data_IF_317468661759
#
_entry.id   IF_317468661759
#
_cell.length_a   1.000
_cell.length_b   1.000
_cell.length_c   1.000
_cell.angle_alpha   90.00
_cell.angle_beta   90.00
_cell.angle_gamma   90.00
#
_symmetry.space_group_name_H-M   'P 1'
#
loop_
_entity.id
_entity.type
_entity.pdbx_description
1 polymer ?
#
# COMPACT_ATOMS: atom_id res chain seq x y z
N UNK A 1 20.14 -5.74 3.46
CA UNK A 1 20.41 -6.20 2.58
C UNK A 1 19.23 -7.17 2.06
N UNK A 2 17.96 -6.86 2.55
CA UNK A 2 16.53 -7.43 2.59
C UNK A 2 15.28 -6.87 1.78
N UNK A 3 15.91 -5.65 1.20
CA UNK A 3 14.66 -4.82 0.35
C UNK A 3 14.62 -4.91 -1.41
N UNK A 4 15.83 -6.04 -1.77
CA UNK A 4 15.61 -6.30 -2.56
C UNK A 4 14.67 -7.28 -3.56
N UNK A 5 14.16 -7.87 -3.25
CA UNK A 5 13.26 -8.71 -3.47
C UNK A 5 11.68 -8.15 -4.47
N UNK A 6 11.07 -7.23 -3.32
CA UNK A 6 10.18 -6.16 -4.68
C UNK A 6 10.67 -5.62 -5.33
N UNK A 7 11.47 -4.37 -5.58
CA UNK A 7 12.46 -3.71 -6.35
C UNK A 7 13.18 -4.42 -7.22
N UNK A 8 13.21 -6.00 -7.12
CA UNK A 8 14.41 -6.62 -8.50
C UNK A 8 13.15 -7.12 -9.31
N UNK A 9 11.70 -7.34 -8.60
CA UNK A 9 10.66 -8.14 -9.40
C UNK A 9 10.35 -6.85 -9.91
N UNK A 10 10.30 -5.24 -9.68
CA UNK A 10 9.74 -4.32 -10.64
C UNK A 10 10.96 -3.87 -11.54
N UNK A 11 11.66 -4.51 -11.96
CA UNK A 11 12.69 -3.98 -13.23
C UNK A 11 12.56 -5.81 -13.52
N UNK A 12 12.16 -6.43 -13.25
CA UNK A 12 12.08 -7.96 -14.14
C UNK A 12 10.72 -7.96 -14.81
N UNK A 13 9.43 -6.88 -14.24
CA UNK A 13 8.16 -6.95 -14.84
C UNK A 13 8.28 -5.58 -15.98
N UNK A 14 8.75 -4.65 -15.86
CA UNK A 14 9.02 -3.62 -16.72
C UNK A 14 9.31 -4.39 -18.09
N UNK A 15 11.01 -4.82 -17.91
CA UNK A 15 11.52 -4.75 -18.95
C UNK A 15 10.51 -6.31 -19.76
N UNK A 16 9.83 -7.34 -18.82
CA UNK A 16 9.41 -8.61 -19.60
C UNK A 16 8.47 -8.07 -20.52
N UNK A 17 7.92 -7.20 -19.78
CA UNK A 17 6.49 -6.58 -20.82
C UNK A 17 6.38 -5.65 -21.75
N UNK A 18 7.83 -5.38 -21.72
CA UNK A 18 8.15 -4.48 -22.94
C UNK A 18 9.04 -5.11 -24.23
N UNK A 19 9.63 -6.51 -23.95
CA UNK A 19 9.77 -7.51 -24.50
C UNK A 19 8.77 -8.35 -24.85
N UNK A 20 7.96 -8.90 -24.28
CA UNK A 20 6.58 -9.48 -24.83
C UNK A 20 5.41 -8.51 -25.51
N UNK A 21 5.20 -7.50 -25.41
CA UNK A 21 4.53 -6.93 -25.79
C UNK A 21 5.08 -5.92 -27.37
N UNK A 22 6.22 -6.39 -27.18
CA UNK A 22 6.58 -5.86 -28.91
C UNK A 22 7.45 -4.38 -28.40
N UNK A 23 7.80 -3.76 -27.64
CA UNK A 23 8.51 -2.75 -27.63
C UNK A 23 9.78 -2.79 -27.62
N UNK A 24 10.60 -3.92 -27.49
CA UNK A 24 11.75 -4.71 -27.52
C UNK A 24 11.68 -5.74 -28.80
N UNK A 25 12.62 -5.69 -29.66
CA UNK A 25 12.20 -6.53 -30.65
C UNK A 25 13.80 -7.56 -30.70
N UNK A 26 14.00 -9.01 -31.03
CA UNK A 26 15.03 -9.79 -31.63
C UNK A 26 16.21 -9.09 -32.00
N UNK A 27 17.17 -9.33 -31.24
CA UNK A 27 18.81 -8.23 -31.09
C UNK A 27 18.59 -7.13 -30.59
N UNK A 28 17.27 -6.51 -30.20
CA UNK A 28 17.55 -5.06 -29.69
C UNK A 28 18.39 -5.41 -28.42
N UNK A 29 19.06 -4.13 -27.98
CA UNK A 29 19.95 -4.12 -26.94
C UNK A 29 18.79 -3.17 -25.60
N UNK A 30 18.80 -3.76 -24.24
CA UNK A 30 18.35 -3.10 -23.37
C UNK A 30 19.61 -2.25 -22.53
N UNK A 31 18.96 -1.43 -21.66
CA UNK A 31 19.82 -0.25 -21.05
C UNK A 31 20.62 -1.02 -20.68
N UNK A 32 22.40 0.07 -20.58
CA UNK A 32 23.38 -0.96 -19.83
C UNK A 32 22.58 -0.55 -17.87
N UNK A 33 23.81 -1.66 -16.98
CA UNK A 33 23.38 -1.56 -15.84
C UNK A 33 23.37 -0.14 -15.31
N UNK A 34 24.35 0.14 -14.86
CA UNK A 34 24.59 2.05 -14.32
C UNK A 34 23.44 2.42 -15.32
N UNK A 35 23.09 2.42 -15.79
CA UNK A 35 21.43 3.22 -16.72
C UNK A 35 20.13 2.93 -16.23
N UNK A 36 20.25 1.67 -15.64
CA UNK A 36 19.15 0.92 -15.18
C UNK A 36 18.94 1.13 -13.92
N UNK A 37 20.30 1.38 -13.05
CA UNK A 37 20.41 1.66 -11.62
C UNK A 37 19.92 3.49 -11.58
N UNK A 38 20.61 4.03 -12.33
CA UNK A 38 19.88 5.26 -12.52
C UNK A 38 18.65 5.32 -12.68
N UNK A 39 17.85 4.89 -14.03
CA UNK A 39 16.21 5.20 -14.06
C UNK A 39 15.21 4.35 -12.82
N UNK A 40 16.19 3.60 -12.05
CA UNK A 40 14.74 3.19 -11.23
C UNK A 40 15.28 3.74 -9.79
N UNK A 41 16.20 4.24 -9.71
CA UNK A 41 17.23 4.13 -8.50
C UNK A 41 17.80 3.05 -7.12
N UNK A 42 18.25 2.19 -8.01
CA UNK A 42 18.41 0.80 -7.14
C UNK A 42 20.19 0.46 -7.34
N UNK A 43 20.38 -0.15 -6.43
CA UNK A 43 21.79 -0.97 -6.33
C UNK A 43 21.92 -2.25 -7.45
N UNK A 44 23.18 -1.43 -7.68
CA UNK A 44 23.49 -2.85 -8.95
C UNK A 44 23.56 -4.39 -8.60
N UNK A 45 23.23 -5.03 -7.60
CA UNK A 45 23.00 -6.04 -6.93
C UNK A 45 21.65 -6.40 -7.07
N UNK A 46 20.48 -5.91 -7.03
CA UNK A 46 19.32 -5.46 -7.63
C UNK A 46 18.86 -5.53 -9.03
N UNK A 47 19.61 -4.92 -9.39
CA UNK A 47 19.61 -5.03 -10.82
C UNK A 47 19.77 -5.86 -12.20
N UNK A 48 21.11 -6.40 -11.16
CA UNK A 48 21.74 -7.90 -11.65
C UNK A 48 21.00 -9.06 -11.55
N UNK A 49 20.46 -9.03 -10.44
CA UNK A 49 19.37 -9.93 -10.35
C UNK A 49 17.97 -10.19 -11.08
N UNK A 50 17.63 -9.23 -11.49
CA UNK A 50 16.34 -8.82 -12.37
C UNK A 50 16.96 -9.14 -13.65
N UNK A 51 18.12 -9.03 -14.41
CA UNK A 51 18.55 -9.62 -15.16
C UNK A 51 18.86 -11.19 -15.47
N UNK A 52 19.19 -11.62 -14.19
CA UNK A 52 19.41 -13.19 -13.85
C UNK A 52 18.22 -13.65 -14.25
N UNK A 53 16.85 -12.81 -13.34
CA UNK A 53 15.44 -13.52 -14.11
C UNK A 53 14.67 -13.84 -15.36
N UNK A 54 15.11 -12.42 -15.87
CA UNK A 54 15.17 -12.16 -17.75
C UNK A 54 15.90 -13.56 -18.38
N UNK A 55 16.67 -13.88 -18.19
CA UNK A 55 17.84 -14.73 -18.47
C UNK A 55 17.42 -15.79 -18.61
N UNK A 56 17.06 -16.39 -17.16
CA UNK A 56 16.35 -17.80 -16.68
C UNK A 56 14.90 -17.43 -17.57
N UNK A 57 14.59 -17.19 -17.91
CA UNK A 57 13.24 -16.70 -18.56
C UNK A 57 13.37 -16.45 -20.40
N UNK A 58 14.58 -16.51 -20.76
CA UNK A 58 14.84 -16.90 -22.13
C UNK A 58 14.23 -15.40 -22.91
N UNK A 59 14.37 -14.67 -22.25
CA UNK A 59 13.94 -13.41 -22.70
C UNK A 59 15.40 -12.45 -23.45
N UNK A 60 16.21 -13.01 -22.25
CA UNK A 60 17.64 -11.82 -22.63
C UNK A 60 18.50 -12.30 -22.85
N UNK A 61 20.30 -12.79 -23.58
CA UNK A 61 21.16 -12.64 -22.94
C UNK A 61 22.46 -12.07 -22.47
N UNK A 62 22.63 -12.13 -21.24
CA UNK A 62 23.77 -11.47 -20.68
C UNK A 62 25.41 -11.75 -21.45
N UNK A 63 26.62 -10.79 -21.54
CA UNK A 63 27.47 -11.30 -21.84
C UNK A 63 28.36 -10.51 -21.23
N UNK A 64 29.20 -10.64 -20.52
CA UNK A 64 30.41 -9.72 -19.75
C UNK A 64 30.70 -8.28 -20.28
N UNK A 65 30.40 -7.67 -19.93
CA UNK A 65 31.60 -6.01 -19.84
C UNK A 65 30.63 -5.23 -21.41
N UNK A 66 29.43 -5.89 -21.85
CA UNK A 66 28.13 -5.81 -22.61
C UNK A 66 26.56 -5.58 -22.55
N UNK A 67 25.89 -4.80 -22.84
CA UNK A 67 24.58 -4.38 -22.34
C UNK A 67 23.59 -6.01 -23.34
N UNK A 68 22.86 -6.33 -22.38
CA UNK A 68 21.96 -7.56 -22.52
C UNK A 68 20.91 -7.44 -23.91
N UNK A 69 21.04 -8.61 -24.61
CA UNK A 69 20.59 -8.55 -26.16
C UNK A 69 19.19 -9.37 -25.64
N UNK A 70 18.39 -8.59 -26.47
CA UNK A 70 16.74 -9.86 -26.43
C UNK A 70 17.00 -10.89 -27.54
N UNK A 71 16.99 -11.93 -27.15
CA UNK A 71 16.49 -13.52 -27.59
C UNK A 71 15.12 -13.92 -27.82
N UNK A 72 14.20 -13.11 -27.47
CA UNK A 72 13.04 -13.22 -27.54
C UNK A 72 12.56 -13.08 -29.00
N UNK A 73 11.86 -14.37 -29.83
CA UNK A 73 11.39 -13.91 -30.98
C UNK A 73 9.88 -15.12 -31.05
N UNK A 74 9.37 -12.98 -31.53
CA UNK A 74 7.66 -13.19 -31.32
C UNK A 74 7.42 -12.52 -32.91
N UNK A 75 6.27 -12.71 -33.56
CA UNK A 75 5.90 -11.73 -34.98
C UNK A 75 4.55 -11.04 -34.26
N UNK A 76 3.96 -10.38 -34.82
CA UNK A 76 3.36 -8.70 -34.38
C UNK A 76 1.70 -9.28 -34.08
N UNK A 77 1.49 -10.88 -34.39
CA UNK A 77 0.63 -11.40 -34.04
C UNK A 77 0.66 -11.84 -32.36
N UNK A 78 1.96 -12.65 -32.41
CA UNK A 78 2.45 -13.00 -30.88
C UNK A 78 2.35 -12.20 -29.99
N UNK A 79 2.90 -10.30 -30.28
CA UNK A 79 3.22 -9.98 -29.00
C UNK A 79 1.57 -8.74 -29.33
N UNK A 80 0.54 -9.21 -29.87
CA UNK A 80 -0.62 -8.55 -30.01
C UNK A 80 -1.53 -9.66 -28.45
N UNK A 81 -1.27 -11.03 -28.98
CA UNK A 81 -2.18 -11.76 -27.90
C UNK A 81 -1.15 -12.13 -26.74
N UNK A 82 -0.35 -11.99 -26.74
CA UNK A 82 0.83 -11.70 -25.19
C UNK A 82 -0.11 -10.66 -24.29
N UNK A 83 -0.26 -9.09 -25.42
CA UNK A 83 -0.90 -8.30 -24.15
C UNK A 83 -2.25 -8.47 -24.20
N UNK A 84 -3.12 -9.21 -25.14
CA UNK A 84 -4.22 -9.60 -25.02
C UNK A 84 -4.54 -10.40 -23.86
N UNK A 85 -3.65 -11.40 -23.99
CA UNK A 85 -3.76 -12.44 -22.22
C UNK A 85 -2.84 -11.61 -21.04
N UNK A 86 -2.36 -10.65 -20.55
CA UNK A 86 -2.52 -10.19 -19.71
C UNK A 86 -3.59 -9.20 -19.46
N UNK A 87 -4.12 -8.33 -20.48
CA UNK A 87 -4.94 -7.48 -20.10
C UNK A 87 -6.67 -7.52 -19.48
N UNK A 88 -6.94 -8.82 -20.66
CA UNK A 88 -8.42 -9.10 -21.18
C UNK A 88 -8.93 -9.61 -19.30
N UNK A 89 -8.06 -10.21 -18.45
CA UNK A 89 -8.63 -11.03 -17.43
C UNK A 89 -8.63 -9.88 -16.31
N UNK A 90 -7.57 -8.52 -16.46
CA UNK A 90 -7.10 -7.79 -15.57
C UNK A 90 -8.46 -6.54 -16.08
N UNK A 91 -9.47 -6.37 -17.09
CA UNK A 91 -9.92 -5.25 -17.12
C UNK A 91 -11.05 -4.29 -16.18
N UNK A 92 -11.50 -5.64 -15.77
CA UNK A 92 -12.21 -5.17 -14.50
C UNK A 92 -11.55 -4.52 -13.54
N UNK A 93 -10.26 -4.92 -12.75
CA UNK A 93 -9.06 -4.84 -12.13
C UNK A 93 -8.68 -3.20 -12.42
N UNK A 94 -8.24 -2.90 -13.97
CA UNK A 94 -8.08 -1.71 -13.99
C UNK A 94 -9.16 -0.25 -14.31
N UNK A 95 -10.55 -0.94 -14.47
CA UNK A 95 -11.66 0.29 -14.53
C UNK A 95 -11.33 0.28 -13.05
N UNK A 96 -11.67 -0.42 -11.82
CA UNK A 96 -11.79 -0.52 -10.38
C UNK A 96 -10.60 0.34 -9.97
N UNK A 97 -9.47 0.17 -10.35
CA UNK A 97 -7.98 0.97 -10.13
C UNK A 97 -8.30 2.56 -11.06
N UNK A 98 -8.69 2.51 -11.77
CA UNK A 98 -9.40 3.77 -12.42
C UNK A 98 -9.80 4.93 -11.37
N UNK A 99 -10.47 4.75 -10.71
CA UNK A 99 -11.66 5.29 -9.64
C UNK A 99 -10.85 5.27 -8.39
N UNK A 100 -10.64 3.69 -7.59
CA UNK A 100 -9.66 3.89 -6.58
C UNK A 100 -8.74 4.59 -6.56
N UNK A 101 -7.76 4.77 -7.49
CA UNK A 101 -6.75 6.07 -7.35
C UNK A 101 -7.08 7.23 -7.49
N UNK A 102 -8.19 7.54 -7.67
CA UNK A 102 -8.69 8.70 -7.59
C UNK A 102 -8.52 9.35 -5.61
N UNK A 103 -9.31 8.56 -5.10
CA UNK A 103 -8.95 7.86 -3.72
C UNK A 103 -7.97 8.06 -3.19
N UNK A 104 -7.18 7.32 -3.36
CA UNK A 104 -6.22 6.90 -2.80
C UNK A 104 -5.02 7.73 -3.02
N UNK A 105 -4.27 8.15 -4.17
CA UNK A 105 -3.32 9.05 -4.01
C UNK A 105 -3.78 10.38 -4.79
N UNK A 106 -4.99 10.47 -4.92
CA UNK A 106 -5.06 12.19 -5.20
C UNK A 106 -5.01 13.11 -4.30
N UNK A 107 -5.68 12.78 -2.91
CA UNK A 107 -5.40 13.00 -1.42
C UNK A 107 -3.93 13.28 -0.97
N UNK A 108 -2.96 12.21 -1.46
CA UNK A 108 -1.19 12.39 -1.20
C UNK A 108 -1.00 13.23 -2.32
N UNK A 109 -1.26 13.19 -3.27
CA UNK A 109 -0.59 14.57 -4.21
C UNK A 109 -0.41 15.62 -3.49
N UNK A 110 -2.31 16.56 -3.79
CA UNK A 110 -2.95 17.49 -3.19
C UNK A 110 -1.65 18.26 -1.94
N UNK A 111 -1.88 17.30 -1.03
CA UNK A 111 -1.14 17.16 0.78
C UNK A 111 0.48 17.73 0.52
N UNK A 112 0.81 16.57 -0.40
CA UNK A 112 2.86 16.47 -0.66
C UNK A 112 2.79 17.91 -1.42
N UNK A 113 1.95 18.46 -2.70
CA UNK A 113 2.23 19.79 -3.76
C UNK A 113 2.02 21.10 -2.75
N UNK A 114 1.20 21.20 -1.44
CA UNK A 114 0.95 22.71 -1.22
C UNK A 114 2.23 22.26 0.10
N UNK A 115 2.76 21.62 0.55
CA UNK A 115 3.93 21.56 1.49
C UNK A 115 4.92 21.86 0.63
N UNK A 116 5.07 21.36 -0.50
CA UNK A 116 6.66 21.64 -1.12
C UNK A 116 6.94 23.14 -1.51
N UNK A 117 8.44 23.33 -0.83
CA UNK A 117 8.96 24.74 -1.34
C UNK A 117 9.44 25.07 -3.02
N UNK A 118 9.45 26.40 -3.07
CA UNK A 118 10.06 26.42 -4.66
C UNK A 118 11.29 26.14 -4.79
N UNK A 119 11.93 25.98 -4.28
CA UNK A 119 13.30 25.09 -4.21
C UNK A 119 13.12 23.55 -4.64
N UNK A 120 12.57 22.78 -3.68
CA UNK A 120 12.07 21.47 -3.88
C UNK A 120 11.31 21.37 -5.26
N UNK A 121 10.28 22.70 -5.76
CA UNK A 121 9.66 22.63 -6.76
C UNK A 121 10.52 22.50 -8.04
N UNK A 122 11.77 23.36 -8.26
CA UNK A 122 12.75 23.60 -8.99
C UNK A 122 13.81 22.30 -9.12
N UNK A 123 14.19 21.34 -8.30
CA UNK A 123 14.91 20.48 -7.76
C UNK A 123 14.11 19.24 -8.81
N UNK A 124 12.64 18.53 -8.62
CA UNK A 124 12.25 18.25 -9.12
C UNK A 124 11.72 18.57 -10.75
N UNK A 125 11.99 19.60 -10.95
CA UNK A 125 11.63 20.09 -12.25
C UNK A 125 13.03 19.90 -13.35
N UNK A 126 14.15 20.21 -12.59
CA UNK A 126 15.60 19.83 -13.28
C UNK A 126 15.54 18.33 -13.10
N UNK A 127 15.51 17.22 -12.79
CA UNK A 127 15.69 16.25 -12.34
C UNK A 127 14.92 15.48 -13.51
N UNK A 128 13.75 16.15 -13.71
CA UNK A 128 12.39 15.50 -15.07
C UNK A 128 13.03 16.61 -16.14
N UNK A 129 14.05 17.39 -16.34
CA UNK A 129 13.80 17.98 -17.80
C UNK A 129 15.09 17.08 -18.36
N UNK A 130 16.07 16.35 -17.70
CA UNK A 130 17.21 15.60 -18.02
C UNK A 130 16.88 14.12 -18.01
N UNK A 131 15.80 14.25 -18.68
CA UNK A 131 15.49 12.37 -19.31
C UNK A 131 16.14 12.07 -20.42
N UNK A 132 16.58 10.39 -20.69
CA UNK A 132 17.73 10.18 -21.57
C UNK A 132 16.37 9.07 -21.47
N UNK A 133 16.31 9.10 -23.76
CA UNK A 133 16.26 7.72 -24.05
C UNK A 133 15.74 6.73 -23.52
N UNK A 134 14.15 5.85 -23.92
CA UNK A 134 14.28 4.63 -22.48
C UNK A 134 14.30 4.55 -21.30
N UNK A 135 14.16 6.10 -20.31
CA UNK A 135 13.92 5.84 -19.37
C UNK A 135 12.75 5.79 -18.44
N UNK A 136 12.41 5.69 -17.37
CA UNK A 136 10.84 5.38 -16.74
C UNK A 136 10.25 6.60 -17.43
N UNK A 137 8.85 6.88 -17.47
CA UNK A 137 8.13 7.93 -18.25
C UNK A 137 8.34 8.71 -16.75
N UNK A 138 8.43 10.16 -17.70
CA UNK A 138 7.90 11.35 -16.61
C UNK A 138 6.91 11.26 -16.28
N UNK A 139 6.01 11.44 -16.65
CA UNK A 139 4.40 10.97 -15.24
C UNK A 139 4.91 10.35 -13.92
N UNK A 140 5.50 8.92 -14.32
CA UNK A 140 5.90 8.04 -13.20
C UNK A 140 6.70 8.27 -12.47
N UNK A 141 8.01 9.27 -12.33
CA UNK A 141 9.39 9.90 -12.02
C UNK A 141 8.86 11.04 -11.14
N UNK A 142 7.87 11.80 -11.79
CA UNK A 142 7.07 12.75 -10.93
C UNK A 142 6.22 12.40 -9.98
N UNK A 143 5.29 11.64 -10.29
CA UNK A 143 4.97 10.93 -9.00
C UNK A 143 5.63 10.19 -7.90
N UNK A 144 6.56 9.30 -8.38
CA UNK A 144 7.94 8.84 -7.19
C UNK A 144 8.19 10.14 -6.24
N UNK A 145 8.64 11.21 -7.03
CA UNK A 145 9.23 12.49 -6.53
C UNK A 145 7.89 13.10 -5.50
N UNK A 146 6.72 12.92 -5.77
CA UNK A 146 5.56 13.61 -4.69
C UNK A 146 5.63 12.78 -3.63
N UNK A 147 5.09 11.35 -4.38
CA UNK A 147 5.46 10.08 -3.05
C UNK A 147 6.33 9.89 -2.02
N UNK A 148 7.40 10.52 -2.62
CA UNK A 148 8.14 9.89 -1.76
C UNK A 148 8.67 11.31 -0.75
N UNK A 149 8.02 12.17 -0.59
CA UNK A 149 7.84 13.56 0.29
C UNK A 149 7.40 12.65 1.40
N UNK A 150 6.21 11.97 1.74
CA UNK A 150 6.30 11.36 2.66
C UNK A 150 6.84 10.48 3.87
N UNK A 151 8.10 10.36 3.27
CA UNK A 151 8.67 9.36 3.75
C UNK A 151 8.33 8.17 3.94
N UNK A 152 7.33 7.32 3.14
CA UNK A 152 6.08 6.43 4.30
C UNK A 152 6.17 5.05 2.44
N UNK A 153 7.47 3.95 3.26
CA UNK A 153 7.22 2.97 2.00
C UNK A 153 6.36 1.60 1.83
N UNK A 154 5.12 1.87 2.69
CA UNK A 154 3.68 1.74 2.47
C UNK A 154 3.20 2.22 1.01
N UNK A 155 3.10 3.66 1.04
CA UNK A 155 2.52 4.81 0.39
C UNK A 155 3.47 4.53 -1.22
N UNK A 156 4.80 4.26 -1.12
CA UNK A 156 5.84 3.77 -2.09
C UNK A 156 5.53 2.36 -2.81
N UNK A 157 5.40 1.24 -1.67
CA UNK A 157 5.15 0.43 -2.66
C UNK A 157 3.55 0.00 -2.86
N UNK A 158 2.43 0.86 -2.32
CA UNK A 158 1.49 0.40 -3.44
C UNK A 158 1.17 1.14 -4.47
N UNK A 159 1.98 2.10 -4.56
CA UNK A 159 2.07 2.78 -6.06
C UNK A 159 2.65 1.81 -7.10
N UNK A 160 4.18 1.39 -6.92
CA UNK A 160 4.53 0.16 -7.27
C UNK A 160 4.23 -0.83 -7.70
N UNK A 161 3.33 -1.58 -6.20
CA UNK A 161 1.92 -2.60 -7.08
C UNK A 161 1.21 -2.26 -7.85
N UNK A 162 0.50 -0.95 -7.81
CA UNK A 162 -0.39 -0.71 -9.02
C UNK A 162 -0.27 0.00 -10.19
N UNK A 163 1.34 0.60 -10.04
CA UNK A 163 2.10 0.56 -11.58
C UNK A 163 2.21 -1.04 -12.12
N UNK A 164 2.98 -1.97 -11.16
CA UNK A 164 2.79 -3.48 -12.09
C UNK A 164 1.82 -4.38 -12.25
N UNK A 165 0.66 -3.77 -11.90
CA UNK A 165 -0.33 -4.39 -11.94
C UNK A 165 -0.90 -3.86 -13.72
N UNK A 166 -1.03 -2.76 -13.59
CA UNK A 166 -1.55 -1.51 -14.80
C UNK A 166 -0.88 -1.85 -16.04
N UNK A 167 0.63 -1.85 -15.77
CA UNK A 167 1.58 -2.43 -16.95
C UNK A 167 1.67 -1.35 -17.98
N UNK A 168 0.82 -0.75 -18.73
CA UNK A 168 0.94 0.02 -19.95
C UNK A 168 1.75 1.48 -19.53
N UNK A 169 2.20 1.67 -18.35
CA UNK A 169 3.11 2.93 -18.04
C UNK A 169 4.35 2.36 -18.64
N UNK A 170 4.40 1.12 -18.74
CA UNK A 170 5.97 0.65 -18.99
C UNK A 170 5.94 1.00 -20.62
N UNK A 171 4.87 1.21 -21.59
CA UNK A 171 4.45 1.08 -22.68
C UNK A 171 5.07 2.64 -23.85
N UNK A 172 4.95 3.66 -22.52
CA UNK A 172 4.97 5.08 -22.76
C UNK A 172 6.01 5.92 -23.56
N UNK A 173 6.72 5.54 -24.48
CA UNK A 173 8.40 5.56 -24.65
C UNK A 173 8.19 5.73 -26.25
N UNK A 174 7.41 5.81 -26.89
CA UNK A 174 7.80 5.78 -28.54
C UNK A 174 7.56 7.48 -29.00
N UNK A 175 6.71 8.20 -28.79
CA UNK A 175 6.27 9.77 -29.04
C UNK A 175 5.91 10.44 -27.76
N UNK A 176 5.99 11.40 -27.55
CA UNK A 176 5.38 12.24 -26.30
C UNK A 176 6.15 12.34 -25.12
N UNK A 177 6.24 13.60 -24.93
CA UNK A 177 6.41 14.24 -23.25
C UNK A 177 5.20 14.34 -22.88
N UNK A 178 4.07 13.74 -22.44
CA UNK A 178 2.33 13.51 -22.14
C UNK A 178 2.76 15.02 -21.08
N UNK A 179 3.19 15.66 -20.07
CA UNK A 179 3.61 16.56 -19.78
C UNK A 179 5.11 16.97 -19.95
N UNK A 180 5.21 18.26 -20.48
CA UNK A 180 6.50 18.92 -20.36
C UNK A 180 7.14 19.42 -19.11
N UNK A 181 8.49 19.98 -19.40
CA UNK A 181 8.93 21.02 -17.81
C UNK A 181 8.39 21.89 -18.25
N UNK A 182 7.94 22.42 -19.46
CA UNK A 182 7.15 23.72 -19.04
C UNK A 182 6.23 24.02 -18.59
N UNK A 183 5.06 22.94 -19.21
CA UNK A 183 3.53 23.18 -18.50
C UNK A 183 3.86 22.62 -16.88
N UNK A 184 4.63 22.10 -16.52
CA UNK A 184 5.15 21.79 -15.18
C UNK A 184 5.60 22.52 -14.27
N UNK A 185 6.18 23.96 -15.05
CA UNK A 185 6.73 25.43 -14.97
C UNK A 185 5.53 25.78 -15.01
N UNK A 186 4.33 26.34 -15.18
CA UNK A 186 3.01 27.07 -15.29
C UNK A 186 2.10 26.93 -14.28
N UNK A 187 2.25 25.50 -13.50
CA UNK A 187 1.42 25.21 -12.77
C UNK A 187 2.18 25.65 -11.45
N UNK A 188 3.76 26.50 -11.54
CA UNK A 188 4.03 27.30 -10.08
C UNK A 188 3.90 28.38 -10.36
N UNK A 189 3.19 29.02 -11.42
CA UNK A 189 2.59 30.94 -11.57
C UNK A 189 1.10 30.71 -11.33
N UNK A 190 0.24 29.84 -10.70
CA UNK A 190 -1.18 29.74 -10.31
C UNK A 190 -1.75 28.71 -9.44
N UNK A 191 -2.85 28.57 -9.78
CA UNK A 191 -3.34 27.33 -9.47
C UNK A 191 -3.16 25.51 -10.09
N UNK A 192 -1.68 25.59 -9.96
CA UNK A 192 -1.42 24.58 -11.02
C UNK A 192 -2.08 22.92 -10.55
N UNK A 193 -1.99 22.66 -9.25
CA UNK A 193 -2.83 21.77 -8.37
C UNK A 193 -4.07 21.02 -9.33
N UNK A 194 -4.69 22.19 -9.86
CA UNK A 194 -6.00 22.07 -10.57
C UNK A 194 -5.92 21.31 -11.48
N UNK A 195 -4.59 22.09 -12.27
CA UNK A 195 -4.15 21.84 -13.80
C UNK A 195 -3.86 20.65 -13.57
N UNK A 196 -2.86 20.39 -12.96
CA UNK A 196 -2.64 19.14 -12.67
C UNK A 196 -3.54 18.03 -12.86
N UNK A 197 -4.37 17.66 -11.72
CA UNK A 197 -5.36 16.91 -12.19
C UNK A 197 -5.79 16.73 -13.27
N UNK A 198 -6.62 17.73 -14.32
CA UNK A 198 -7.19 17.59 -15.07
C UNK A 198 -6.85 17.14 -15.80
N UNK A 199 -5.16 17.31 -16.42
CA UNK A 199 -4.25 17.03 -17.36
C UNK A 199 -4.11 15.34 -16.81
N UNK A 200 -3.54 15.13 -15.95
CA UNK A 200 -3.13 13.63 -15.70
C UNK A 200 -4.42 12.44 -15.82
N UNK A 201 -5.84 12.83 -15.25
CA UNK A 201 -7.18 12.49 -15.58
C UNK A 201 -7.28 12.46 -16.75
N UNK A 202 -7.05 13.26 -18.41
CA UNK A 202 -7.11 13.72 -19.58
C UNK A 202 -6.00 12.40 -20.27
N UNK A 203 -4.56 12.48 -19.62
CA UNK A 203 -4.17 11.28 -19.77
C UNK A 203 -4.17 10.03 -19.70
N UNK A 204 -4.23 9.86 -18.46
CA UNK A 204 -5.02 8.67 -17.91
C UNK A 204 -6.31 7.87 -18.43
N UNK A 205 -6.97 9.10 -18.58
CA UNK A 205 -8.38 8.24 -19.51
C UNK A 205 -7.91 8.28 -20.82
N UNK A 206 -7.42 9.10 -21.90
CA UNK A 206 -7.01 8.28 -23.04
C UNK A 206 -6.22 6.79 -23.32
N UNK A 207 -5.89 6.99 -22.37
CA UNK A 207 -4.78 5.44 -22.46
C UNK A 207 -5.69 4.07 -21.85
N UNK A 208 -6.54 4.45 -20.80
CA UNK A 208 -7.52 3.66 -20.40
C UNK A 208 -8.56 2.91 -21.62
N UNK A 209 -8.70 4.30 -22.32
CA UNK A 209 -9.94 4.03 -23.45
C UNK A 209 -9.32 3.56 -24.59
N UNK A 210 -7.64 3.66 -24.89
CA UNK A 210 -6.87 2.69 -25.90
C UNK A 210 -6.71 1.50 -25.50
N UNK A 211 -6.62 1.40 -24.56
CA UNK A 211 -6.56 -0.46 -23.88
C UNK A 211 -7.82 -1.09 -23.94
N UNK A 212 -8.91 -0.18 -23.37
CA UNK A 212 -10.56 -0.80 -23.43
C UNK A 212 -10.80 -1.29 -24.96
N UNK A 213 -10.47 -0.10 -26.23
CA UNK A 213 -10.92 -0.64 -27.52
C UNK A 213 -9.50 -1.66 -28.17
N UNK A 214 -8.48 -1.89 -27.49
CA UNK A 214 -7.42 -2.87 -27.81
C UNK A 214 -7.95 -4.20 -27.07
N UNK A 215 -8.61 -4.07 -26.01
CA UNK A 215 -9.48 -5.39 -25.23
C UNK A 215 -10.00 -6.04 -26.09
N UNK A 216 -11.36 -5.00 -26.42
CA UNK A 216 -12.67 -4.91 -27.23
C UNK A 216 -12.22 -6.01 -28.59
N UNK A 217 -11.17 -5.37 -29.12
CA UNK A 217 -11.18 -6.22 -30.63
C UNK A 217 -10.04 -7.02 -30.39
N UNK A 218 -9.39 -7.63 -30.15
CA UNK A 218 -8.90 -8.64 -28.98
C UNK A 218 -9.45 -9.70 -28.44
N UNK A 219 -10.23 -9.47 -28.02
CA UNK A 219 -11.29 -10.61 -27.00
C UNK A 219 -11.49 -11.99 -28.02
N UNK A 220 -12.59 -11.18 -28.92
CA UNK A 220 -12.88 -12.43 -30.14
C UNK A 220 -11.60 -12.88 -30.81
N UNK A 221 -10.96 -11.61 -31.05
CA UNK A 221 -9.38 -12.58 -32.55
C UNK A 221 -8.91 -13.49 -31.41
N UNK A 222 -8.61 -13.55 -30.39
CA UNK A 222 -7.65 -14.70 -29.62
C UNK A 222 -8.62 -15.54 -29.07
N UNK A 223 -10.29 -15.48 -28.65
CA UNK A 223 -10.98 -16.64 -28.15
C UNK A 223 -10.46 -16.66 -26.85
N UNK A 224 -10.11 -14.91 -25.86
CA UNK A 224 -9.81 -15.10 -24.65
C UNK A 224 -10.84 -14.87 -23.50
N UNK A 225 -12.02 -15.13 -23.88
CA UNK A 225 -13.09 -14.92 -22.78
C UNK A 225 -13.68 -15.40 -21.75
N UNK A 226 -13.03 -16.93 -21.62
CA UNK A 226 -13.12 -17.86 -20.96
C UNK A 226 -11.61 -17.36 -19.58
N UNK A 227 -10.89 -16.74 -20.10
CA UNK A 227 -10.16 -16.51 -18.43
C UNK A 227 -10.48 -16.15 -17.17
N UNK A 228 -9.66 -16.62 -16.57
CA UNK A 228 -9.78 -16.57 -14.93
C UNK A 228 -9.73 -14.66 -14.76
N UNK A 229 -10.64 -13.91 -14.32
CA UNK A 229 -10.68 -12.84 -13.37
C UNK A 229 -9.06 -12.30 -12.48
N UNK A 230 -8.43 -11.43 -13.04
CA UNK A 230 -7.39 -11.07 -12.12
C UNK A 230 -7.52 -10.13 -11.50
N UNK A 231 -7.62 -9.94 -10.05
CA UNK A 231 -8.13 -8.33 -9.73
C UNK A 231 -6.35 -8.44 -8.99
N UNK A 232 -6.98 -6.59 -8.41
CA UNK A 232 -5.92 -5.98 -8.33
C UNK A 232 -5.58 -6.47 -6.64
N UNK A 233 -3.92 -6.99 -6.10
CA UNK A 233 -3.47 -7.29 -4.80
C UNK A 233 -2.68 -6.74 -4.41
N UNK A 234 -2.49 -5.91 -3.34
CA UNK A 234 -1.28 -5.11 -2.67
C UNK A 234 -0.50 -5.83 -1.72
N UNK A 235 0.86 -6.09 -2.42
CA UNK A 235 1.64 -7.17 -2.10
C UNK A 235 2.32 -6.35 -0.69
N UNK A 236 2.15 -6.07 0.18
CA UNK A 236 3.63 -5.32 1.23
C UNK A 236 4.76 -6.60 1.50
N UNK A 237 6.03 -6.00 0.81
CA UNK A 237 7.08 -6.38 0.69
C UNK A 237 7.90 -6.46 2.47
N UNK A 238 7.41 -7.18 3.69
CA UNK A 238 8.58 -7.23 4.91
C UNK A 238 9.30 -7.90 4.85
N UNK A 239 10.19 -7.70 5.31
CA UNK A 239 11.70 -8.84 5.17
C UNK A 239 11.67 -10.24 5.90
N UNK A 240 11.43 -11.26 5.59
CA UNK A 240 11.02 -12.55 5.47
C UNK A 240 11.44 -13.17 7.05
N UNK A 241 10.82 -13.84 7.96
CA UNK A 241 9.54 -14.30 7.27
C UNK A 241 8.05 -13.53 8.05
N UNK A 242 7.78 -13.49 6.43
CA UNK A 242 6.51 -12.20 6.73
C UNK A 242 5.26 -12.59 7.61
N UNK A 243 5.10 -13.96 7.99
CA UNK A 243 4.09 -14.67 8.32
C UNK A 243 3.63 -14.49 9.85
N UNK A 244 4.96 -14.24 10.48
CA UNK A 244 4.68 -13.73 12.25
C UNK A 244 4.60 -12.24 12.22
N UNK A 245 4.67 -11.52 11.23
CA UNK A 245 3.87 -9.94 11.71
C UNK A 245 2.45 -9.74 11.19
N UNK A 246 1.74 -10.66 10.24
CA UNK A 246 0.61 -11.43 9.85
C UNK A 246 0.13 -11.65 11.54
N UNK A 247 0.67 -12.71 12.08
CA UNK A 247 0.21 -13.25 12.65
C UNK A 247 -0.05 -12.76 14.16
N UNK A 248 1.50 -11.50 14.58
CA UNK A 248 1.09 -10.87 15.46
C UNK A 248 -0.15 -9.68 15.13
N UNK A 249 -0.77 -9.64 14.29
CA UNK A 249 -2.11 -8.46 13.66
C UNK A 249 -2.79 -9.53 13.92
N UNK A 250 -3.34 -10.61 13.46
CA UNK A 250 -4.33 -11.62 13.97
C UNK A 250 -4.61 -12.11 15.00
N UNK A 251 -3.84 -12.43 16.16
CA UNK A 251 -3.94 -12.47 17.18
C UNK A 251 -4.23 -11.07 18.29
N UNK A 252 -3.61 -10.18 18.09
CA UNK A 252 -3.92 -9.13 18.40
C UNK A 252 -5.57 -8.39 18.06
N UNK A 253 -5.89 -8.56 17.09
CA UNK A 253 -7.34 -8.59 16.32
C UNK A 253 -7.91 -9.68 16.99
N UNK A 254 -7.64 -10.63 17.66
CA UNK A 254 -8.72 -11.68 17.94
C UNK A 254 -8.89 -11.73 20.13
N UNK A 255 -7.70 -11.11 19.95
CA UNK A 255 -8.26 -10.28 21.50
C UNK A 255 -8.87 -9.04 21.36
N UNK A 256 -8.71 -8.36 20.70
CA UNK A 256 -9.61 -7.19 20.75
C UNK A 256 -11.23 -7.31 20.09
N UNK A 257 -11.41 -8.31 19.01
CA UNK A 257 -12.71 -8.80 19.26
C UNK A 257 -13.55 -9.49 20.19
N UNK A 258 -12.16 -10.09 21.51
CA UNK A 258 -12.92 -10.96 22.48
C UNK A 258 -13.27 -12.39 22.04
N UNK A 259 -12.29 -12.92 20.81
CA UNK A 259 -11.75 -14.35 20.69
C UNK A 259 -11.03 -15.00 21.66
N UNK A 260 -10.34 -13.84 22.43
CA UNK A 260 -9.43 -14.19 23.08
C UNK A 260 -9.32 -13.36 24.44
N UNK A 261 -10.27 -12.94 25.52
CA UNK A 261 -10.22 -12.00 26.25
C UNK A 261 -9.03 -12.21 27.55
N UNK A 262 -9.22 -10.39 27.80
CA UNK A 262 -8.16 -10.55 28.71
C UNK A 262 -7.78 -11.31 30.10
N UNK A 263 -6.88 -12.44 30.19
CA UNK A 263 -7.15 -12.95 31.94
C UNK A 263 -6.85 -14.54 31.01
N UNK A 264 -7.53 -15.10 29.48
CA UNK A 264 -7.49 -16.34 29.35
C UNK A 264 -6.18 -16.60 28.79
N UNK A 265 -6.42 -17.35 28.26
CA UNK A 265 -5.06 -18.24 27.46
C UNK A 265 -5.55 -18.67 26.07
N UNK A 266 -4.39 -18.24 25.53
CA UNK A 266 -3.79 -18.42 24.12
C UNK A 266 -3.63 -20.22 23.95
N UNK A 267 -4.46 -20.81 22.58
CA UNK A 267 -3.87 -22.72 22.56
C UNK A 267 -3.25 -22.78 22.34
N UNK A 268 -2.53 -24.22 22.62
CA UNK A 268 -1.13 -24.56 22.79
C UNK A 268 -0.49 -24.01 21.50
N UNK A 269 0.69 -24.30 21.90
CA UNK A 269 1.32 -24.47 20.58
C UNK A 269 1.29 -25.00 18.91
N UNK A 270 0.81 -26.50 19.46
CA UNK A 270 0.62 -27.53 18.19
C UNK A 270 -0.78 -27.25 17.83
N UNK A 271 -1.62 -26.69 18.57
CA UNK A 271 -3.17 -26.02 18.35
C UNK A 271 -3.06 -24.72 17.52
N UNK A 272 -2.50 -23.66 18.04
CA UNK A 272 -1.88 -22.30 17.21
C UNK A 272 -1.33 -23.19 15.68
N UNK A 273 -0.29 -24.06 15.73
CA UNK A 273 0.14 -24.13 14.31
C UNK A 273 -0.99 -25.03 13.30
N UNK A 274 -1.92 -25.70 13.82
CA UNK A 274 -2.82 -26.36 13.45
C UNK A 274 -3.87 -25.37 12.52
N UNK A 275 -4.11 -23.87 13.94
CA UNK A 275 -5.30 -23.41 13.18
C UNK A 275 -4.93 -22.48 12.47
N UNK A 276 -3.52 -21.90 12.40
CA UNK A 276 -3.17 -21.07 11.61
C UNK A 276 -2.24 -21.32 10.23
N UNK A 277 -2.12 -22.68 10.36
CA UNK A 277 -1.57 -23.16 9.03
C UNK A 277 0.08 -22.25 8.69
N UNK A 278 0.97 -22.05 10.31
CA UNK A 278 2.15 -22.17 9.87
C UNK A 278 2.96 -23.00 11.09
N UNK A 279 4.19 -22.56 10.67
CA UNK A 279 5.49 -23.58 11.53
C UNK A 279 5.52 -23.47 12.81
N UNK A 280 5.37 -24.10 13.74
CA UNK A 280 6.01 -23.79 14.93
C UNK A 280 7.13 -22.93 15.60
N UNK A 281 8.12 -23.08 14.50
CA UNK A 281 8.91 -21.45 15.17
C UNK A 281 8.28 -20.28 14.71
N UNK A 282 7.83 -20.23 13.84
CA UNK A 282 6.52 -18.96 13.68
C UNK A 282 5.73 -18.53 14.48
N UNK A 283 5.29 -19.56 15.15
CA UNK A 283 3.82 -19.57 16.26
C UNK A 283 4.77 -18.81 17.67
N UNK A 284 6.48 -19.51 17.83
CA UNK A 284 6.85 -19.26 19.28
C UNK A 284 7.62 -17.69 18.84
N UNK A 285 7.92 -17.37 17.53
CA UNK A 285 8.25 -16.22 17.42
C UNK A 285 7.65 -14.96 17.34
N UNK A 286 6.35 -15.27 17.04
CA UNK A 286 5.10 -14.58 17.42
C UNK A 286 4.54 -14.66 18.69
N UNK A 287 4.65 -15.28 19.11
CA UNK A 287 4.30 -14.91 20.93
C UNK A 287 5.83 -14.45 21.66
N UNK A 288 6.84 -14.85 21.13
CA UNK A 288 7.95 -14.10 21.72
C UNK A 288 8.13 -12.61 21.17
N UNK A 289 7.36 -11.78 19.90
CA UNK A 289 7.12 -10.56 19.90
C UNK A 289 5.73 -10.12 20.79
N UNK A 290 4.48 -10.34 21.05
CA UNK A 290 3.69 -10.45 21.85
C UNK A 290 4.04 -10.25 23.09
N UNK A 291 5.07 -10.83 23.42
CA UNK A 291 5.20 -10.45 24.89
C UNK A 291 6.16 -9.86 25.24
N UNK A 292 7.17 -9.14 24.32
CA UNK A 292 7.68 -8.17 24.23
C UNK A 292 6.98 -6.78 24.53
N UNK A 293 5.68 -6.95 23.33
CA UNK A 293 4.99 -6.34 23.62
C UNK A 293 3.78 -5.69 24.62
N UNK A 294 3.89 -6.72 25.58
CA UNK A 294 2.87 -6.57 27.00
C UNK A 294 1.69 -7.26 26.34
N UNK A 295 1.51 -8.12 25.19
CA UNK A 295 0.24 -8.52 24.58
C UNK A 295 -0.38 -9.39 25.55
N UNK A 296 0.75 -10.68 25.90
CA UNK A 296 0.78 -11.84 26.44
C UNK A 296 1.98 -11.80 27.59
N UNK A 297 1.72 -13.05 28.24
CA UNK A 297 2.94 -13.75 29.16
C UNK A 297 2.73 -14.94 29.46
N UNK A 298 3.92 -15.06 29.22
CA UNK A 298 4.16 -16.86 29.18
C UNK A 298 4.38 -17.57 30.54
N UNK A 299 3.79 -18.59 31.24
CA UNK A 299 4.12 -19.50 32.56
C UNK A 299 4.58 -20.86 31.83
N UNK A 300 6.00 -21.00 32.47
CA UNK A 300 5.97 -22.26 32.50
C UNK A 300 5.09 -23.51 33.18
N UNK A 301 4.84 -24.59 32.70
CA UNK A 301 3.70 -25.56 32.65
C UNK A 301 2.03 -24.81 32.66
N UNK A 302 1.66 -24.01 32.40
CA UNK A 302 0.25 -22.94 32.52
C UNK A 302 0.10 -22.42 30.64
N UNK A 303 1.32 -22.26 30.27
CA UNK A 303 0.85 -21.72 28.93
C UNK A 303 0.74 -20.74 28.39
N UNK A 304 0.14 -19.83 28.08
CA UNK A 304 0.24 -18.26 27.63
C UNK A 304 -1.12 -17.56 27.68
N UNK A 305 -0.79 -16.78 28.77
CA UNK A 305 -2.28 -15.77 29.25
C UNK A 305 -1.92 -14.58 28.68
N UNK A 306 -3.36 -14.16 27.73
CA UNK A 306 -3.53 -12.70 27.67
C UNK A 306 -3.39 -11.83 28.41
N UNK A 307 -2.90 -10.22 28.25
CA UNK A 307 -2.35 -9.11 29.15
C UNK A 307 -3.09 -8.11 28.33
N UNK A 308 -2.60 -7.59 27.80
CA UNK A 308 -2.59 -6.56 26.99
C UNK A 308 -2.58 -5.08 27.61
N UNK A 309 -1.47 -5.38 28.25
CA UNK A 309 -1.02 -4.08 29.37
C UNK A 309 0.03 -3.18 28.88
N UNK A 310 0.03 -2.15 29.38
CA UNK A 310 1.35 -1.34 29.10
C UNK A 310 2.65 -2.01 30.07
N UNK A 311 3.22 -2.07 29.25
CA UNK A 311 5.21 -2.39 29.44
C UNK A 311 5.98 -1.78 28.87
N UNK A 312 7.20 -1.86 29.20
CA UNK A 312 8.30 -0.95 29.21
C UNK A 312 8.91 -1.91 27.69
N UNK A 313 8.73 -1.25 26.64
CA UNK A 313 9.01 -2.04 25.21
C UNK A 313 10.32 -1.21 24.92
N UNK A 314 10.86 -2.56 24.54
CA UNK A 314 12.46 -2.52 23.88
C UNK A 314 12.43 -2.16 22.39
N UNK A 315 12.42 -1.39 21.95
CA UNK A 315 12.32 -0.55 20.51
C UNK A 315 13.67 -0.84 19.44
N UNK A 316 14.75 -1.19 20.62
CA UNK A 316 16.33 -1.47 19.71
C UNK A 316 15.99 -3.29 19.14
N UNK A 317 14.76 -3.94 19.17
CA UNK A 317 14.28 -5.43 18.31
C UNK A 317 14.28 -4.94 17.18
N UNK A 318 14.47 -5.85 16.59
CA UNK A 318 14.11 -5.55 15.07
C UNK A 318 13.06 -5.46 14.73
N UNK A 319 12.03 -6.36 15.23
CA UNK A 319 10.42 -6.93 14.82
C UNK A 319 9.99 -6.07 15.44
N UNK A 320 9.88 -5.36 16.61
CA UNK A 320 9.32 -4.50 17.23
C UNK A 320 9.69 -2.77 16.29
N UNK A 321 10.55 -2.39 16.25
CA UNK A 321 10.75 -1.14 14.99
C UNK A 321 10.03 -1.57 14.15
N UNK A 322 10.29 -2.69 13.14
CA UNK A 322 9.51 -2.33 12.02
C UNK A 322 7.98 -2.73 12.56
N UNK A 323 7.36 -3.50 13.28
CA UNK A 323 5.77 -3.17 14.06
C UNK A 323 5.54 -1.72 14.11
N UNK A 324 6.10 -0.91 14.67
CA UNK A 324 6.09 0.27 14.83
C UNK A 324 5.49 1.52 13.82
N UNK A 325 6.86 1.25 12.78
CA UNK A 325 7.42 1.65 11.50
C UNK A 325 5.83 1.13 10.80
N UNK A 326 5.50 0.32 10.21
CA UNK A 326 4.31 -0.59 9.73
C UNK A 326 2.89 0.47 10.30
N UNK A 327 2.60 0.20 11.55
CA UNK A 327 1.57 1.08 12.54
C UNK A 327 1.39 2.69 11.93
N UNK A 328 2.79 3.29 11.94
CA UNK A 328 3.13 4.34 11.84
C UNK A 328 2.70 5.34 10.48
N UNK A 329 3.05 4.02 9.62
CA UNK A 329 2.58 4.54 8.30
C UNK A 329 1.72 3.95 7.40
N UNK A 330 1.13 2.75 8.21
CA UNK A 330 -0.33 2.92 7.92
C UNK A 330 -1.52 4.22 8.67
N UNK A 331 -1.20 4.18 9.57
CA UNK A 331 -2.01 5.63 10.01
C UNK A 331 -1.78 6.95 9.29
N UNK A 332 -0.66 7.23 8.68
CA UNK A 332 -0.63 8.39 7.86
C UNK A 332 -1.45 8.27 6.91
N UNK A 333 -0.92 6.74 5.89
CA UNK A 333 -1.62 6.95 5.21
C UNK A 333 -3.64 6.96 5.07
N UNK A 334 -3.91 6.15 6.22
CA UNK A 334 -4.90 6.24 6.49
C UNK A 334 -5.59 7.97 6.88
N UNK A 335 -4.27 8.85 7.87
CA UNK A 335 -5.10 10.14 7.56
C UNK A 335 -5.24 10.83 6.55
N UNK A 336 -4.75 10.53 5.66
CA UNK A 336 -4.77 11.19 4.31
C UNK A 336 -5.90 10.75 3.69
N UNK A 337 -6.66 9.42 3.38
CA UNK A 337 -7.38 8.68 2.67
C UNK A 337 -8.36 8.64 3.13
N UNK A 338 -8.87 8.29 4.21
CA UNK A 338 -9.99 7.76 5.32
C UNK A 338 -11.06 8.62 4.88
N UNK A 339 -10.99 9.80 5.26
CA UNK A 339 -11.81 10.71 5.55
C UNK A 339 -12.84 10.40 3.74
N UNK A 340 -12.11 11.01 2.73
CA UNK A 340 -13.15 10.77 2.15
C UNK A 340 -13.48 9.39 1.39
N UNK A 341 -12.52 8.48 1.82
CA UNK A 341 -13.03 6.88 1.36
C UNK A 341 -14.04 6.67 2.22
N UNK A 342 -14.29 6.91 3.08
CA UNK A 342 -15.37 6.46 4.18
C UNK A 342 -16.75 6.96 3.60
N UNK A 343 -16.80 8.63 3.21
CA UNK A 343 -17.66 9.42 2.44
C UNK A 343 -18.65 8.55 1.43
N UNK A 344 -17.38 8.07 0.46
CA UNK A 344 -17.75 7.75 -0.62
C UNK A 344 -18.57 6.38 -0.65
N UNK A 345 -17.56 5.13 0.77
CA UNK A 345 -18.54 4.40 1.22
C UNK A 345 -19.96 4.23 1.78
N UNK A 346 -19.93 5.37 2.26
CA UNK A 346 -21.39 5.57 3.00
C UNK A 346 -21.91 6.19 1.85
N UNK A 347 -22.12 6.67 0.88
CA UNK A 347 -22.75 7.27 0.11
C UNK A 347 -23.45 6.16 -1.27
N UNK A 348 -22.24 4.92 -1.28
CA UNK A 348 -23.27 3.54 -2.09
C UNK A 348 -23.84 3.05 -1.34
N UNK A 349 -23.49 3.07 -0.21
CA UNK A 349 -24.27 1.82 0.55
C UNK A 349 -25.68 1.42 0.62
N UNK A 350 -26.19 0.97 0.98
CA UNK A 350 -27.82 1.03 1.44
C UNK A 350 -27.95 1.35 3.00
N UNK A 351 -29.38 1.68 3.32
CA UNK A 351 -29.32 2.06 4.21
C UNK A 351 -29.32 1.41 5.77
N UNK A 352 -29.42 -0.09 5.29
CA UNK A 352 -29.29 -1.20 6.59
C UNK A 352 -28.07 -1.07 6.88
N UNK A 353 -26.82 -1.17 5.97
CA UNK A 353 -25.65 -1.29 6.13
C UNK A 353 -24.47 -0.03 6.86
N UNK A 354 -25.51 1.03 6.78
CA UNK A 354 -25.18 2.41 7.44
C UNK A 354 -25.77 2.67 9.07
N UNK A 355 -27.06 2.21 9.07
CA UNK A 355 -27.55 1.41 10.87
C UNK A 355 -26.55 0.29 10.91
N UNK A 356 -26.62 -0.65 10.49
CA UNK A 356 -25.52 -1.71 11.13
C UNK A 356 -24.08 -1.17 11.57
N UNK A 357 -23.44 -0.32 10.92
CA UNK A 357 -22.16 0.76 11.51
C UNK A 357 -22.56 1.10 12.64
N UNK A 358 -23.91 1.84 12.89
CA UNK A 358 -24.06 2.49 13.94
C UNK A 358 -24.09 1.68 15.11
N UNK A 359 -25.14 0.55 14.94
CA UNK A 359 -25.28 -0.44 15.98
C UNK A 359 -23.88 -0.85 16.46
N UNK A 360 -22.82 -0.88 15.64
CA UNK A 360 -21.57 -1.75 15.99
C UNK A 360 -20.82 -0.52 16.62
N UNK A 361 -20.95 0.58 16.38
CA UNK A 361 -20.76 1.82 16.91
C UNK A 361 -20.75 1.57 18.37
N UNK A 362 -22.18 1.57 18.55
CA UNK A 362 -23.34 1.61 19.84
C UNK A 362 -22.55 0.67 21.08
N UNK A 363 -22.29 -0.96 20.40
CA UNK A 363 -22.13 -2.04 20.98
C UNK A 363 -20.86 -1.48 21.88
N UNK A 364 -19.67 -1.32 20.56
CA UNK A 364 -18.17 -1.12 21.66
C UNK A 364 -18.03 -0.35 22.70
N UNK A 365 -19.38 0.69 22.34
CA UNK A 365 -19.02 2.31 23.45
C UNK A 365 -20.00 1.50 24.13
N UNK A 366 -20.77 1.11 24.55
CA UNK A 366 -21.31 -0.24 25.93
C UNK A 366 -20.49 -0.72 26.61
N UNK A 367 -19.54 -1.85 25.51
CA UNK A 367 -18.85 -2.57 26.56
C UNK A 367 -17.36 -1.83 27.03
N UNK A 368 -17.92 -0.55 27.01
CA UNK A 368 -16.39 0.56 26.91
C UNK A 368 -15.07 -0.44 26.81
N UNK A 369 -15.27 -0.18 24.85
CA UNK A 369 -14.19 -0.63 23.72
C UNK A 369 -14.24 0.27 23.18
N UNK A 370 -14.64 1.38 22.97
CA UNK A 370 -14.41 2.91 22.20
C UNK A 370 -13.06 2.96 21.42
N UNK A 371 -12.06 2.64 21.46
CA UNK A 371 -10.79 2.13 21.20
C UNK A 371 -10.79 1.07 19.65
N UNK A 372 -11.97 0.34 19.80
CA UNK A 372 -11.76 -0.52 18.74
C UNK A 372 -12.70 0.20 17.50
N UNK A 373 -12.89 1.23 17.50
CA UNK A 373 -13.92 2.01 16.52
C UNK A 373 -13.02 2.07 14.82
N UNK A 374 -11.68 1.71 15.18
CA UNK A 374 -10.70 1.88 13.99
C UNK A 374 -11.17 0.23 13.44
N UNK A 375 -11.06 -0.50 14.25
CA UNK A 375 -11.32 -2.09 13.79
C UNK A 375 -12.65 -2.20 13.27
N UNK A 376 -14.16 -1.39 13.72
CA UNK A 376 -15.42 -1.41 13.13
C UNK A 376 -15.49 -0.67 11.82
N UNK A 377 -15.09 0.97 11.55
CA UNK A 377 -15.22 1.44 10.39
C UNK A 377 -14.27 0.97 9.47
N UNK A 378 -13.01 0.56 9.78
CA UNK A 378 -12.20 -0.12 8.56
C UNK A 378 -12.57 -1.19 8.00
N UNK A 379 -13.26 -2.18 9.10
CA UNK A 379 -14.13 -3.67 8.42
C UNK A 379 -14.97 -3.21 7.94
N UNK A 380 -15.67 -2.06 8.12
CA UNK A 380 -17.03 -1.52 7.33
C UNK A 380 -16.61 -1.29 5.95
N UNK A 381 -15.29 -0.66 6.06
CA UNK A 381 -14.95 -0.07 4.47
C UNK A 381 -14.49 -0.96 3.84
N UNK A 382 -13.93 -2.42 4.29
CA UNK A 382 -13.53 -3.28 4.03
C UNK A 382 -14.51 -4.21 3.35
N UNK A 383 -15.52 -4.59 3.22
CA UNK A 383 -16.62 -5.23 3.45
C UNK A 383 -17.25 -4.79 2.08
N UNK A 384 -17.50 -3.50 2.82
CA UNK A 384 -18.90 -2.81 2.04
C UNK A 384 -18.44 -1.77 0.76
N UNK A 385 -16.98 -1.43 1.05
CA UNK A 385 -17.13 -0.22 -0.18
C UNK A 385 -17.19 -0.89 -1.47
N UNK A 386 -17.73 -0.34 -2.57
CA UNK A 386 -18.15 -0.41 -3.41
C UNK A 386 -16.79 -1.16 -4.67
N UNK A 387 -15.76 0.00 -4.36
CA UNK A 387 -14.92 -0.32 -5.54
C UNK A 387 -13.63 -1.54 -4.48
N UNK A 388 -13.30 -2.57 -5.28
CA UNK A 388 -12.27 -4.01 -4.92
C UNK A 388 -11.12 -3.38 -4.45
N UNK A 389 -10.20 -2.69 -5.39
CA UNK A 389 -8.88 -2.34 -5.25
C UNK A 389 -8.91 -1.25 -3.24
N UNK A 390 -9.92 -0.51 -3.44
CA UNK A 390 -10.09 0.45 -2.27
C UNK A 390 -10.16 -0.90 -0.40
N UNK A 391 -11.06 -1.73 -1.04
CA UNK A 391 -11.08 -3.14 -0.18
C UNK A 391 -10.01 -3.92 0.07
N UNK A 392 -9.21 -3.93 -0.60
CA UNK A 392 -8.02 -4.89 -0.40
C UNK A 392 -6.88 -3.79 0.05
N UNK A 393 -6.91 -2.49 -0.02
CA UNK A 393 -6.06 -1.17 0.44
C UNK A 393 -6.08 -1.32 1.88
N UNK A 394 -7.67 -1.11 2.29
CA UNK A 394 -7.93 -1.08 3.60
C UNK A 394 -8.13 -2.17 4.61
N UNK A 395 -8.10 -3.37 3.55
CA UNK A 395 -7.86 -4.83 4.51
C UNK A 395 -6.86 -4.76 4.91
N UNK A 396 -5.34 -4.30 4.35
CA UNK A 396 -4.04 -5.05 4.55
C UNK A 396 -4.11 -3.63 5.62
N UNK A 397 -4.12 -2.49 5.65
CA UNK A 397 -4.47 -1.21 6.75
C UNK A 397 -4.82 -1.61 7.71
N UNK A 398 -6.06 -2.08 8.30
CA UNK A 398 -6.88 -2.75 9.22
C UNK A 398 -5.98 -4.10 9.81
N UNK A 399 -4.84 -5.10 9.17
CA UNK A 399 -4.41 -5.53 9.78
C UNK A 399 -2.92 -5.11 10.13
N UNK A 400 -2.59 -3.78 9.39
CA UNK A 400 -1.27 -3.18 10.13
C UNK A 400 -1.40 -2.33 11.54
N UNK A 401 -2.52 -1.79 11.36
CA UNK A 401 -2.84 -0.90 12.51
C UNK A 401 -3.21 -1.48 13.73
N UNK A 402 -3.13 -2.82 13.67
CA UNK A 402 -3.73 -3.63 15.03
C UNK A 402 -2.36 -3.69 15.93
N UNK A 403 -1.09 -3.01 15.16
CA UNK A 403 0.66 -2.91 16.12
C UNK A 403 0.28 -1.99 17.01
N UNK A 404 -1.01 -0.88 16.25
CA UNK A 404 -0.95 0.77 17.31
C UNK A 404 -1.32 0.34 18.64
N UNK A 405 -2.29 -1.27 18.95
CA UNK A 405 -2.91 -0.91 20.41
C UNK A 405 -1.45 -1.17 21.67
N UNK A 406 -0.86 -2.07 21.51
CA UNK A 406 0.13 -2.08 22.52
C UNK A 406 0.63 -0.66 22.61
N UNK A 407 1.49 0.24 21.42
CA UNK A 407 1.94 1.27 21.46
C UNK A 407 1.14 2.51 22.24
N UNK A 408 -0.23 2.49 21.72
CA UNK A 408 -1.53 3.40 22.13
C UNK A 408 -1.35 3.25 23.92
N UNK A 409 -1.55 1.91 24.27
CA UNK A 409 -1.27 1.97 25.94
C UNK A 409 -0.41 2.33 26.82
N UNK A 410 1.07 1.95 26.37
CA UNK A 410 2.27 2.72 26.37
C UNK A 410 2.33 4.13 26.51
N UNK A 411 2.18 4.83 25.72
CA UNK A 411 1.53 6.24 25.16
C UNK A 411 0.49 7.20 26.52
N UNK A 412 -0.69 6.05 26.76
CA UNK A 412 -1.48 6.81 27.74
C UNK A 412 -1.36 5.96 29.01
N UNK A 413 -0.25 5.09 28.94
CA UNK A 413 0.22 5.38 30.87
C UNK A 413 -1.33 4.43 31.45
N UNK A 414 -1.66 5.27 32.35
CA UNK A 414 -2.68 5.12 33.46
C UNK A 414 -3.84 5.32 32.75
N UNK A 415 -4.07 6.63 31.83
CA UNK A 415 -5.76 6.16 31.24
C UNK A 415 -6.12 5.20 30.10
N UNK A 416 -7.41 4.68 30.64
CA UNK A 416 -8.02 3.48 29.33
C UNK A 416 -8.62 4.56 28.44
N UNK A 417 -8.04 3.30 27.53
CA UNK A 417 -7.58 3.55 25.71
C UNK A 417 -9.42 3.51 25.41
N UNK A 418 -10.68 3.42 26.52
CA UNK A 418 -11.83 3.66 26.44
C UNK A 418 -11.87 5.05 26.80
N UNK A 419 -11.16 5.41 27.90
CA UNK A 419 -12.10 7.09 28.29
C UNK A 419 -11.05 8.21 27.07
N UNK A 420 -10.21 7.82 26.48
CA UNK A 420 -9.24 8.31 25.35
C UNK A 420 -10.05 8.45 23.67
N UNK A 421 -10.93 7.45 23.28
CA UNK A 421 -11.99 7.55 21.96
C UNK A 421 -13.58 7.81 22.37
N UNK A 422 -13.77 7.39 24.13
CA UNK A 422 -15.08 7.35 24.33
C UNK A 422 -15.93 8.71 23.56
N UNK A 423 -15.69 9.94 23.63
CA UNK A 423 -16.56 11.58 23.37
C UNK A 423 -16.40 10.88 21.96
N UNK A 424 -15.50 10.84 21.10
CA UNK A 424 -15.26 10.75 19.70
C UNK A 424 -16.19 9.67 18.98
N UNK A 425 -16.49 8.32 19.82
CA UNK A 425 -16.90 7.51 19.08
C UNK A 425 -18.58 7.69 19.49
N UNK A 426 -18.91 8.71 20.66
CA UNK A 426 -20.30 8.85 20.77
C UNK A 426 -20.86 10.21 19.83
N UNK A 427 -20.05 11.25 19.15
CA UNK A 427 -20.27 11.66 17.98
C UNK A 427 -20.32 11.24 16.87
N UNK A 428 -19.43 9.78 16.53
CA UNK A 428 -19.76 9.25 15.01
C UNK A 428 -20.80 8.78 15.36
N UNK A 429 -21.79 8.21 16.74
CA UNK A 429 -22.83 7.45 16.54
C UNK A 429 -23.99 8.69 16.25
N UNK A 430 -23.97 9.77 17.08
CA UNK A 430 -24.92 11.05 16.96
C UNK A 430 -24.97 10.97 15.04
N UNK A 431 -23.59 11.36 14.75
CA UNK A 431 -23.83 11.71 12.84
C UNK A 431 -24.40 10.67 12.11
N UNK A 432 -23.62 9.14 12.37
CA UNK A 432 -24.67 8.32 11.12
C UNK A 432 -25.73 8.05 11.59
N UNK A 433 -26.29 8.19 13.01
CA UNK A 433 -27.92 7.85 13.27
C UNK A 433 -28.95 9.05 12.18
N UNK A 434 -28.18 10.92 12.90
CA UNK A 434 -28.53 11.23 12.14
C UNK A 434 -28.52 11.59 10.26
N UNK A 435 -28.37 10.42 9.87
CA UNK A 435 -27.91 10.88 8.86
C UNK A 435 -26.67 11.40 8.02
N UNK A 436 -26.05 12.61 8.87
CA UNK A 436 -24.65 13.73 8.40
C UNK A 436 -23.80 12.85 8.16
N UNK A 437 -23.73 11.95 6.91
CA UNK A 437 -22.07 11.18 6.87
C UNK A 437 -21.08 11.86 6.43
N UNK A 438 -21.43 13.43 5.68
CA UNK A 438 -20.12 14.13 5.94
C UNK A 438 -19.54 14.11 7.26
N UNK A 439 -20.53 14.83 7.75
CA UNK A 439 -19.45 15.22 9.42
C UNK A 439 -19.30 14.11 9.64
N UNK A 440 -19.58 12.69 9.61
CA UNK A 440 -19.19 11.74 10.01
C UNK A 440 -18.02 11.16 9.83
N UNK A 441 -17.71 11.57 8.57
CA UNK A 441 -16.18 11.07 7.68
C UNK A 441 -14.96 12.01 7.55
N UNK A 442 -15.35 13.32 7.65
CA UNK A 442 -14.57 14.25 8.52
C UNK A 442 -14.07 13.99 9.92
N UNK A 443 -14.90 13.69 10.70
CA UNK A 443 -14.64 13.68 12.27
C UNK A 443 -13.68 12.48 12.34
N UNK A 444 -13.84 11.01 11.17
CA UNK A 444 -13.14 10.24 11.02
C UNK A 444 -11.46 10.44 10.61
N UNK A 445 -11.49 11.42 10.11
CA UNK A 445 -10.45 11.82 9.46
C UNK A 445 -9.65 12.69 10.48
N UNK A 446 -10.35 13.42 11.02
CA UNK A 446 -9.67 13.92 12.16
C UNK A 446 -9.19 13.02 12.81
N UNK A 447 -9.88 12.31 13.62
CA UNK A 447 -9.83 11.69 14.33
C UNK A 447 -8.31 10.86 14.43
N UNK A 448 -8.26 9.91 12.84
CA UNK A 448 -6.95 9.66 12.51
C UNK A 448 -5.45 10.27 12.11
N UNK A 449 -5.76 12.10 11.41
CA UNK A 449 -5.30 12.93 11.62
C UNK A 449 -4.30 13.04 12.97
N UNK A 450 -5.16 13.15 14.35
CA UNK A 450 -4.53 12.90 15.62
C UNK A 450 -3.86 11.58 16.24
N UNK A 451 -4.20 10.91 16.01
CA UNK A 451 -3.26 9.75 16.17
C UNK A 451 -1.95 9.91 15.42
N UNK A 452 -1.69 10.30 13.78
CA UNK A 452 -0.75 10.06 12.76
C UNK A 452 0.29 11.26 13.60
N UNK A 453 -0.05 12.29 14.05
CA UNK A 453 0.79 13.22 14.98
C UNK A 453 1.03 12.73 16.81
N UNK A 454 0.46 12.03 17.14
CA UNK A 454 0.03 11.60 18.23
C UNK A 454 1.20 10.56 17.92
N UNK A 455 1.36 9.41 16.91
CA UNK A 455 2.20 8.37 16.71
C UNK A 455 3.31 8.61 16.58
N UNK A 456 3.57 9.92 15.23
CA UNK A 456 4.64 10.72 15.03
C UNK A 456 5.76 11.29 16.20
N UNK A 457 4.97 12.44 17.01
CA UNK A 457 5.92 12.93 18.26
C UNK A 457 6.34 11.74 19.62
N UNK A 458 5.59 10.68 19.19
CA UNK A 458 6.02 9.33 20.25
C UNK A 458 6.89 8.57 19.44
N UNK A 459 7.66 8.36 18.27
CA UNK A 459 8.07 7.98 17.78
C UNK A 459 9.56 9.27 17.90
N UNK A 460 9.05 10.24 17.72
CA UNK A 460 10.43 11.47 17.89
C UNK A 460 10.96 11.28 19.40
N UNK A 461 9.92 10.59 20.35
CA UNK A 461 10.28 10.65 21.95
C UNK A 461 11.51 9.54 22.11
N UNK A 462 10.78 8.43 21.43
CA UNK A 462 11.54 6.97 21.60
C UNK A 462 12.73 6.71 20.80
N UNK A 463 12.56 7.54 19.72
CA UNK A 463 14.48 7.51 18.83
C UNK A 463 14.97 8.18 19.64
N UNK A 464 15.08 9.66 19.94
CA UNK A 464 15.68 10.46 20.36
C UNK A 464 16.69 9.78 22.09
N UNK A 465 15.91 8.86 22.64
CA UNK A 465 16.42 7.92 23.65
C UNK A 465 17.54 7.15 22.92
N UNK A 466 17.14 6.45 21.60
CA UNK A 466 18.21 5.24 20.63
C UNK A 466 19.67 5.93 20.41
N UNK A 467 19.49 7.28 19.63
CA UNK A 467 21.18 7.99 19.92
C UNK A 467 21.89 8.49 20.80
N UNK A 468 21.28 7.98 22.49
CA UNK A 468 21.90 8.47 23.43
C UNK A 468 22.38 7.44 24.12
N UNK A 469 22.60 6.02 24.17
CA UNK A 469 23.06 4.86 24.69
C UNK A 469 24.30 4.12 23.59
#
# INVERSE_FOLDING_TARGET
MKKDNGLRRLVYDYYETRIRFGFYQYGDCLPSIPQICENFHLGRTTVRAALELLEKGNYIRTAERKAASVIFVAGSCQFRENAARYYLPRKEGILDLSEAGKLLFVPLWECALRQWSRERWECILHDLSNIVPGAVPLTVKFYMGVLSSWNNQLILNLFWEVIRYLRFPYLSNRDEPRITAGELMEVLRGDGISFLKVQFQDIYGRMIDELLDFIGQSAEEFHLESLEKVPFRWNIYRRRPQMRYTLVSVIIREILTGIYPVGSYLPSLPQMENKYKVSLTTVRRTLSILEALGVTRSFQGKGTQVFMAPVEIDFTLPDIREGLRLYRESVQLLALTAGGITQYTLEYVQEGKRKELGDRLMMIQEQKKSYNCFEVILTFIKEECPLAAVRECYGQMAELITWGYPFMLLRLQDKSLDQRYQECVRQQIKLIREGDYAAFSAGWGVLLENEEHQCTAFMKAVSGNIDKE
#
